data_IF_398379046894
#
_entry.id   IF_398379046894
#
_cell.length_a   1.000
_cell.length_b   1.000
_cell.length_c   1.000
_cell.angle_alpha   90.00
_cell.angle_beta   90.00
_cell.angle_gamma   90.00
#
_symmetry.space_group_name_H-M   'P 1'
#
loop_
_entity.id
_entity.type
_entity.pdbx_description
1 polymer ?
#
# COMPACT_ATOMS: atom_id res chain seq x y z
N UNK A 1 -4.28 -0.84 -6.82
CA UNK A 1 -4.70 -0.61 -7.84
C UNK A 1 -4.75 -1.47 -8.80
N UNK A 2 -4.11 -2.79 -9.17
CA UNK A 2 -4.13 -3.67 -10.14
C UNK A 2 -5.44 -4.09 -10.13
N UNK A 3 -5.85 -4.72 -8.53
CA UNK A 3 -7.12 -5.21 -8.65
C UNK A 3 -8.27 -4.40 -9.59
N UNK A 4 -8.62 -3.18 -9.39
CA UNK A 4 -9.51 -2.68 -10.15
C UNK A 4 -8.94 -1.64 -11.42
N UNK A 5 -8.94 -2.60 -12.34
CA UNK A 5 -8.09 -2.41 -14.18
C UNK A 5 -8.79 -0.88 -14.52
N UNK A 6 -9.88 -0.61 -14.14
CA UNK A 6 -11.19 0.28 -15.06
C UNK A 6 -11.13 1.33 -14.16
N UNK A 7 -10.90 1.36 -12.79
CA UNK A 7 -10.94 2.57 -11.98
C UNK A 7 -9.93 3.51 -12.13
N UNK A 8 -9.95 4.87 -11.11
CA UNK A 8 -9.51 6.41 -10.98
C UNK A 8 -8.80 6.86 -12.31
N UNK A 9 -9.11 6.15 -13.95
CA UNK A 9 -8.56 6.63 -14.64
C UNK A 9 -7.15 6.38 -15.01
N UNK A 10 -6.57 5.10 -14.18
CA UNK A 10 -5.42 4.70 -14.40
C UNK A 10 -5.08 3.70 -15.65
N UNK A 11 -6.25 3.74 -16.40
CA UNK A 11 -5.98 2.80 -17.42
C UNK A 11 -5.17 4.30 -18.74
N UNK A 12 -6.16 5.28 -18.53
CA UNK A 12 -5.27 6.50 -19.67
C UNK A 12 -3.74 6.59 -19.27
N UNK A 13 -3.24 6.13 -18.30
CA UNK A 13 -1.46 5.97 -18.41
C UNK A 13 -1.10 5.07 -18.36
N UNK A 14 -1.43 4.11 -18.22
CA UNK A 14 -0.75 2.39 -18.07
C UNK A 14 -1.48 1.94 -19.64
N UNK A 15 -2.62 2.39 -20.15
CA UNK A 15 -3.43 1.38 -21.25
C UNK A 15 -4.18 0.25 -20.82
N UNK A 16 -5.31 0.24 -21.70
CA UNK A 16 -6.23 -0.97 -21.17
C UNK A 16 -5.19 -1.98 -20.75
N UNK A 17 -5.97 -2.65 -19.43
CA UNK A 17 -5.03 -3.63 -18.51
C UNK A 17 -5.19 -4.85 -19.25
N UNK A 18 -5.98 -5.36 -20.16
CA UNK A 18 -5.68 -6.82 -20.87
C UNK A 18 -4.86 -6.78 -22.15
N UNK A 19 -4.85 -5.00 -22.91
CA UNK A 19 -3.66 -4.91 -23.42
C UNK A 19 -2.68 -4.62 -23.63
N UNK A 20 -1.98 -3.96 -22.19
CA UNK A 20 -1.06 -3.60 -21.87
C UNK A 20 -0.64 -4.12 -20.54
N UNK A 21 -0.44 -5.09 -20.35
CA UNK A 21 -0.20 -6.09 -19.12
C UNK A 21 1.13 -5.69 -18.47
N UNK A 22 1.52 -5.87 -19.31
CA UNK A 22 3.58 -5.63 -19.04
C UNK A 22 3.41 -3.65 -18.26
N UNK A 23 3.19 -2.93 -18.74
CA UNK A 23 2.69 -1.62 -18.04
C UNK A 23 2.27 -1.53 -16.86
N UNK A 24 0.92 -2.52 -16.84
CA UNK A 24 0.51 -2.85 -15.38
C UNK A 24 1.49 -2.93 -14.07
N UNK A 25 2.13 -4.04 -14.75
CA UNK A 25 3.42 -5.32 -13.72
C UNK A 25 3.97 -4.41 -13.57
N UNK A 26 4.82 -3.43 -14.44
CA UNK A 26 6.07 -2.60 -14.27
C UNK A 26 5.45 -2.05 -13.36
N UNK A 27 4.35 -1.13 -13.24
CA UNK A 27 4.02 0.25 -12.41
C UNK A 27 3.45 -0.22 -10.94
N UNK A 28 2.91 -1.58 -10.68
CA UNK A 28 2.23 -2.02 -9.90
C UNK A 28 2.95 -2.20 -8.34
N UNK A 29 2.98 -1.42 -7.34
CA UNK A 29 3.92 -1.05 -6.25
C UNK A 29 4.24 -2.46 -5.97
N UNK A 30 3.31 -3.49 -5.90
CA UNK A 30 4.03 -4.84 -5.28
C UNK A 30 5.01 -6.02 -6.08
N UNK A 31 5.37 -5.00 -7.10
CA UNK A 31 6.42 -5.62 -7.70
C UNK A 31 7.32 -4.77 -7.91
N UNK A 32 7.58 -3.70 -7.43
CA UNK A 32 8.64 -2.68 -7.03
C UNK A 32 9.07 -3.08 -5.92
N UNK A 33 9.06 -3.91 -5.03
CA UNK A 33 9.38 -4.34 -3.69
C UNK A 33 11.17 -4.72 -3.79
N UNK A 34 11.20 -5.12 -4.61
CA UNK A 34 12.93 -5.23 -4.97
C UNK A 34 13.45 -4.31 -4.85
N UNK A 35 12.92 -3.41 -5.36
CA UNK A 35 13.73 -1.64 -5.30
C UNK A 35 14.08 -0.73 -3.51
N UNK A 36 13.60 -2.05 -2.73
CA UNK A 36 13.54 -1.73 -0.97
C UNK A 36 14.92 -1.75 -0.93
N UNK A 37 15.36 -1.09 0.00
CA UNK A 37 16.64 -1.82 0.71
C UNK A 37 16.22 -1.53 2.30
N UNK A 38 16.75 -2.03 3.24
CA UNK A 38 16.54 -2.32 4.70
C UNK A 38 16.69 -0.92 5.14
N UNK A 39 17.80 0.27 4.50
CA UNK A 39 17.55 1.40 5.58
C UNK A 39 17.57 2.48 4.88
N UNK A 40 16.63 2.46 3.78
CA UNK A 40 16.39 3.51 2.85
C UNK A 40 15.08 4.55 3.24
N UNK A 41 14.34 3.91 3.93
CA UNK A 41 12.57 4.25 4.59
C UNK A 41 12.35 3.34 5.27
N UNK A 42 11.75 4.77 6.00
CA UNK A 42 10.81 4.05 7.35
C UNK A 42 9.63 3.47 6.46
N UNK A 43 8.66 2.67 6.95
CA UNK A 43 7.35 2.23 6.16
C UNK A 43 5.57 1.98 7.06
N UNK A 44 5.01 2.86 6.98
CA UNK A 44 3.99 2.42 7.95
C UNK A 44 2.68 2.34 6.84
N UNK A 45 2.08 1.35 7.19
CA UNK A 45 0.38 1.12 6.70
C UNK A 45 -0.42 0.77 7.46
N UNK A 46 -1.59 1.45 7.26
CA UNK A 46 -3.15 1.40 8.07
C UNK A 46 -4.16 1.33 7.05
N UNK A 47 -4.50 0.33 7.25
CA UNK A 47 -5.59 -0.29 6.19
C UNK A 47 -7.22 -0.67 7.02
N UNK A 48 -8.25 -0.36 6.87
CA UNK A 48 -9.26 -0.75 7.30
C UNK A 48 -9.67 -2.13 6.60
N UNK A 49 -10.46 -2.89 7.50
CA UNK A 49 -10.61 -4.45 7.62
C UNK A 49 -11.71 -4.65 6.48
N UNK A 50 -12.47 -3.12 6.43
CA UNK A 50 -13.96 -3.25 5.45
C UNK A 50 -13.60 -2.31 4.20
N UNK A 51 -12.28 -1.62 4.28
CA UNK A 51 -11.76 -1.32 2.83
C UNK A 51 -11.54 -2.06 1.91
N UNK A 52 -11.97 -1.60 0.54
CA UNK A 52 -11.85 -2.40 -0.82
C UNK A 52 -10.51 -2.90 -1.36
N UNK A 53 -9.64 -1.71 -0.78
CA UNK A 53 -7.92 -2.05 -0.88
C UNK A 53 -7.61 -3.17 0.42
N UNK A 54 -8.29 -3.67 0.86
CA UNK A 54 -7.66 -4.65 2.30
C UNK A 54 -7.23 -5.94 1.49
N UNK A 55 -7.43 -6.34 0.81
CA UNK A 55 -6.51 -7.33 0.38
C UNK A 55 -5.54 -7.08 -0.32
N UNK A 56 -5.56 -6.13 -1.07
CA UNK A 56 -4.27 -5.37 -1.63
C UNK A 56 -2.86 -5.09 -0.56
N UNK A 57 -3.41 -4.33 0.19
CA UNK A 57 -2.58 -4.33 1.43
C UNK A 57 -1.99 -5.04 2.13
N UNK A 58 -2.87 -5.87 2.48
CA UNK A 58 -2.53 -7.30 3.01
C UNK A 58 -1.59 -8.32 2.43
N UNK A 59 -1.90 -8.50 0.87
CA UNK A 59 -1.14 -9.04 0.29
C UNK A 59 0.37 -8.59 -0.05
N UNK A 60 0.58 -6.97 0.00
CA UNK A 60 1.67 -6.49 0.32
C UNK A 60 2.71 -6.29 1.62
N UNK A 61 1.88 -6.38 2.84
CA UNK A 61 2.25 -6.56 4.09
C UNK A 61 3.15 -7.97 4.07
N UNK A 62 2.65 -9.01 3.67
CA UNK A 62 2.68 -10.27 3.36
C UNK A 62 3.62 -10.42 2.60
N UNK A 63 4.30 -9.78 1.40
CA UNK A 63 5.16 -9.66 0.72
C UNK A 63 6.65 -8.82 1.25
N UNK A 64 6.08 -7.67 2.09
CA UNK A 64 7.60 -7.11 2.60
C UNK A 64 8.45 -7.94 3.65
N UNK A 65 7.05 -8.79 4.42
CA UNK A 65 7.89 -10.02 5.35
C UNK A 65 8.28 -11.06 4.77
N UNK A 66 8.02 -11.53 3.57
CA UNK A 66 8.84 -12.78 3.11
C UNK A 66 10.27 -11.93 2.45
N UNK A 67 10.21 -10.58 2.20
CA UNK A 67 11.67 -10.00 1.65
C UNK A 67 12.30 -9.68 2.59
N UNK A 68 11.90 -9.56 4.05
CA UNK A 68 12.94 -9.55 5.39
C UNK A 68 12.96 -7.66 5.21
N UNK A 69 11.76 -6.89 4.46
CA UNK A 69 11.82 -5.39 4.77
C UNK A 69 11.19 -4.91 6.46
N UNK A 70 11.59 -4.09 6.97
CA UNK A 70 10.75 -3.87 8.05
C UNK A 70 10.06 -2.94 7.63
N UNK A 71 8.66 -2.77 8.45
CA UNK A 71 7.77 -1.70 8.31
C UNK A 71 6.78 -2.08 9.12
N UNK A 72 6.21 -1.05 9.57
CA UNK A 72 4.69 -1.38 10.73
C UNK A 72 3.25 -1.36 9.93
N UNK A 73 2.59 -2.33 10.42
CA UNK A 73 1.18 -2.84 10.04
C UNK A 73 0.30 -2.57 10.57
N UNK A 74 -0.97 -1.55 10.29
CA UNK A 74 -1.64 -1.62 10.81
C UNK A 74 -3.43 -1.92 10.39
N UNK A 75 -4.04 -3.17 11.26
CA UNK A 75 -5.60 -3.15 10.70
C UNK A 75 -6.34 -2.97 11.74
N UNK A 76 -7.05 -2.19 11.24
CA UNK A 76 -8.78 -1.73 12.53
C UNK A 76 -9.84 -1.88 11.55
N UNK A 77 -10.92 -2.23 12.27
CA UNK A 77 -12.29 -2.02 11.72
C UNK A 77 -12.33 -0.66 11.38
N UNK A 78 -13.33 -0.40 9.75
CA UNK A 78 -13.24 0.56 9.67
C UNK A 78 -13.30 0.64 7.54
N UNK A 79 -13.26 1.69 7.08
CA UNK A 79 -13.67 1.87 5.48
C UNK A 79 -12.72 2.45 5.37
N UNK A 80 -12.42 2.92 3.62
CA UNK A 80 -11.78 3.78 2.97
C UNK A 80 -12.03 5.07 3.05
N UNK A 81 -12.49 5.59 4.18
CA UNK A 81 -13.45 7.16 4.35
C UNK A 81 -12.36 7.76 5.19
N UNK A 82 -12.81 9.20 5.75
CA UNK A 82 -12.45 10.03 6.42
C UNK A 82 -11.95 9.95 7.72
N UNK A 83 -13.43 8.78 8.31
CA UNK A 83 -13.65 8.30 10.21
C UNK A 83 -12.59 7.83 9.71
N UNK A 84 -12.37 6.44 9.52
CA UNK A 84 -10.73 5.99 9.10
C UNK A 84 -9.32 6.69 9.32
N UNK A 85 -8.97 7.52 8.49
CA UNK A 85 -8.19 8.44 8.28
C UNK A 85 -7.98 9.70 9.38
N UNK A 86 -9.24 9.53 10.21
CA UNK A 86 -8.76 10.69 10.65
C UNK A 86 -8.16 10.02 12.15
N UNK A 87 -8.41 8.66 12.26
CA UNK A 87 -8.13 7.98 13.71
C UNK A 87 -6.77 7.70 13.32
N UNK A 88 -6.06 7.37 11.72
CA UNK A 88 -5.18 6.62 11.75
C UNK A 88 -3.56 7.91 11.81
N UNK A 89 -4.31 8.90 11.20
CA UNK A 89 -2.99 10.22 12.04
C UNK A 89 -2.27 10.02 13.30
N UNK A 90 -2.98 9.56 14.36
CA UNK A 90 -2.64 9.36 15.32
C UNK A 90 -1.39 8.25 15.50
N UNK A 91 -1.86 7.03 14.63
CA UNK A 91 -0.54 6.45 14.39
C UNK A 91 0.50 6.90 13.94
N UNK A 92 0.37 6.83 12.81
CA UNK A 92 1.55 7.62 11.90
C UNK A 92 1.92 8.69 12.46
N UNK A 93 1.34 9.93 13.41
CA UNK A 93 2.13 10.55 13.82
C UNK A 93 3.50 10.12 15.20
N UNK A 94 2.85 8.90 15.65
CA UNK A 94 3.38 8.04 16.88
C UNK A 94 4.88 7.43 15.89
N UNK A 95 4.50 6.68 15.14
CA UNK A 95 5.51 6.41 14.55
C UNK A 95 6.41 7.37 13.85
N UNK A 96 6.15 8.24 13.08
CA UNK A 96 7.26 9.36 12.58
C UNK A 96 7.85 10.15 13.93
N UNK A 97 7.17 9.91 14.76
CA UNK A 97 7.62 10.96 16.09
C UNK A 97 9.35 9.63 16.56
N UNK A 98 8.48 8.24 16.60
CA UNK A 98 10.10 7.66 16.33
C UNK A 98 11.40 7.77 16.01
N UNK A 99 10.46 7.63 14.58
CA UNK A 99 11.72 8.14 13.61
C UNK A 99 12.54 9.31 13.72
N UNK A 100 11.62 10.21 14.02
CA UNK A 100 12.81 11.80 14.14
C UNK A 100 13.43 11.92 15.10
N UNK A 101 13.40 11.25 16.24
CA UNK A 101 14.23 11.17 17.25
C UNK A 101 15.15 10.21 17.63
#
# INVERSE_FOLDING_TARGET
IRDFPTSWDISKRLGNYDLYKDNWEKNTVINMVYLLKEDNLKLIFDCGIDDFFYDANKRFHQKLIKKNIPHSYLERPGNHDWDYWSNSIKYQLLFFNDFFE
#
